data_IF_300390869928
#
_entry.id   IF_300390869928
#
_cell.length_a   1.000
_cell.length_b   1.000
_cell.length_c   1.000
_cell.angle_alpha   90.00
_cell.angle_beta   90.00
_cell.angle_gamma   90.00
#
_symmetry.space_group_name_H-M   'P 1'
#
loop_
_entity.id
_entity.type
_entity.pdbx_description
1 polymer ?
#
# COMPACT_ATOMS: atom_id res chain seq x y z
N UNK A 1 -32.98 -43.92 -23.57
CA UNK A 1 -32.98 -42.62 -24.23
C UNK A 1 -31.40 -42.23 -24.29
N UNK A 2 -31.05 -42.21 -26.23
CA UNK A 2 -29.83 -42.09 -26.40
C UNK A 2 -28.80 -42.77 -26.45
N UNK A 3 -28.37 -44.04 -27.04
CA UNK A 3 -26.97 -44.12 -27.34
C UNK A 3 -26.15 -43.76 -27.90
N UNK A 4 -24.83 -44.03 -27.89
CA UNK A 4 -24.04 -43.68 -28.70
C UNK A 4 -23.96 -44.07 -30.03
N UNK A 5 -23.42 -43.54 -31.47
CA UNK A 5 -23.74 -44.23 -32.25
C UNK A 5 -21.77 -44.24 -33.15
N UNK A 6 -21.36 -44.83 -33.65
CA UNK A 6 -19.71 -44.42 -33.74
C UNK A 6 -19.68 -43.79 -35.23
N UNK A 7 -18.52 -43.17 -34.70
CA UNK A 7 -18.06 -42.15 -35.67
C UNK A 7 -17.06 -42.28 -36.91
N UNK A 8 -17.76 -43.64 -37.39
CA UNK A 8 -16.75 -44.21 -38.66
C UNK A 8 -17.29 -44.49 -39.85
N UNK A 9 -18.74 -44.41 -40.15
CA UNK A 9 -19.58 -44.58 -41.09
C UNK A 9 -19.59 -43.38 -42.27
N UNK A 10 -18.96 -41.88 -42.25
CA UNK A 10 -18.88 -41.10 -43.59
C UNK A 10 -17.47 -41.35 -44.55
N UNK A 11 -16.50 -42.00 -44.43
CA UNK A 11 -15.63 -42.08 -44.81
C UNK A 11 -15.10 -42.84 -46.27
N UNK A 12 -16.07 -43.89 -46.50
CA UNK A 12 -16.05 -45.12 -46.92
C UNK A 12 -16.98 -45.05 -48.52
N UNK A 13 -17.71 -44.02 -48.90
CA UNK A 13 -18.13 -43.73 -50.23
C UNK A 13 -17.50 -42.79 -51.01
N UNK A 14 -15.95 -42.80 -51.63
CA UNK A 14 -16.21 -42.46 -52.62
C UNK A 14 -14.34 -43.54 -53.28
N UNK A 15 -14.73 -44.69 -53.36
CA UNK A 15 -13.37 -45.21 -54.28
C UNK A 15 -14.06 -45.73 -55.48
N UNK A 16 -14.17 -45.35 -56.81
CA UNK A 16 -13.89 -45.48 -57.56
C UNK A 16 -14.34 -44.42 -58.57
N UNK A 17 -13.01 -43.23 -59.60
CA UNK A 17 -12.50 -43.33 -60.93
C UNK A 17 -11.30 -42.81 -60.69
N UNK A 18 -10.37 -43.86 -61.83
CA UNK A 18 -9.60 -43.26 -62.39
C UNK A 18 -9.05 -42.64 -63.23
N UNK A 19 -7.72 -41.97 -64.05
CA UNK A 19 -7.54 -40.85 -64.07
C UNK A 19 -7.35 -40.35 -65.87
N UNK A 20 -7.88 -39.44 -66.17
CA UNK A 20 -8.20 -38.43 -67.67
C UNK A 20 -7.48 -37.28 -67.23
N UNK A 21 -6.57 -37.32 -67.59
CA UNK A 21 -5.77 -35.43 -68.38
C UNK A 21 -6.44 -34.18 -67.96
N UNK A 22 -5.25 -33.31 -67.94
CA UNK A 22 -4.82 -32.03 -68.09
C UNK A 22 -6.22 -31.27 -68.49
N UNK A 23 -6.69 -30.62 -67.21
CA UNK A 23 -7.96 -29.05 -67.33
C UNK A 23 -7.50 -29.04 -66.55
N UNK A 24 -6.96 -27.48 -66.65
CA UNK A 24 -6.66 -26.29 -65.88
C UNK A 24 -8.23 -25.69 -65.48
N UNK A 25 -8.36 -25.61 -64.35
CA UNK A 25 -9.99 -25.36 -63.99
C UNK A 25 -9.73 -23.77 -63.33
N UNK A 26 -10.24 -23.38 -64.72
CA UNK A 26 -10.65 -21.50 -64.62
C UNK A 26 -11.72 -21.36 -62.60
N UNK A 27 -11.16 -20.58 -61.66
CA UNK A 27 -11.29 -20.10 -60.87
C UNK A 27 -11.87 -18.54 -61.47
N UNK A 28 -13.02 -18.34 -61.52
CA UNK A 28 -13.37 -16.99 -61.94
C UNK A 28 -12.97 -16.38 -60.48
N UNK A 29 -11.89 -14.69 -61.41
CA UNK A 29 -11.43 -14.17 -60.36
C UNK A 29 -12.82 -13.09 -59.90
N UNK A 30 -12.85 -13.22 -58.73
CA UNK A 30 -13.55 -12.35 -57.75
C UNK A 30 -12.45 -10.69 -57.73
N UNK A 31 -14.00 -9.76 -58.36
CA UNK A 31 -13.07 -8.80 -58.37
C UNK A 31 -13.39 -8.07 -56.77
N UNK A 32 -11.57 -7.45 -57.01
CA UNK A 32 -11.32 -6.71 -55.60
C UNK A 32 -12.54 -6.11 -54.58
N UNK A 33 -13.79 -5.51 -55.13
CA UNK A 33 -14.26 -5.32 -54.45
C UNK A 33 -15.75 -6.18 -53.73
N UNK A 34 -15.30 -7.50 -53.66
CA UNK A 34 -16.10 -8.40 -53.74
C UNK A 34 -16.72 -8.78 -51.85
N UNK A 35 -15.78 -7.73 -51.18
CA UNK A 35 -15.67 -7.81 -49.98
C UNK A 35 -16.15 -6.38 -49.32
N UNK A 36 -16.23 -5.69 -50.22
CA UNK A 36 -16.52 -3.95 -49.77
C UNK A 36 -17.94 -4.12 -49.18
N UNK A 37 -18.83 -4.93 -49.76
CA UNK A 37 -20.29 -4.02 -49.52
C UNK A 37 -20.86 -4.70 -48.35
N UNK A 38 -20.20 -5.59 -47.48
CA UNK A 38 -20.87 -6.42 -46.08
C UNK A 38 -19.83 -6.79 -44.89
N UNK A 39 -19.08 -5.15 -44.45
CA UNK A 39 -18.90 -4.79 -42.91
C UNK A 39 -18.98 -3.62 -42.61
N UNK A 40 -20.12 -3.91 -41.36
CA UNK A 40 -20.00 -2.89 -40.50
C UNK A 40 -19.15 -2.89 -39.72
N UNK A 41 -18.12 -2.28 -39.96
CA UNK A 41 -16.83 -1.56 -39.63
C UNK A 41 -16.22 -0.90 -39.77
N UNK A 42 -16.69 0.07 -40.50
CA UNK A 42 -16.25 1.40 -41.12
C UNK A 42 -16.73 2.35 -39.94
N UNK A 43 -17.44 2.22 -38.94
CA UNK A 43 -18.47 2.92 -37.83
C UNK A 43 -17.94 2.69 -36.39
N UNK A 44 -16.57 1.91 -36.61
CA UNK A 44 -16.08 1.53 -34.98
C UNK A 44 -15.76 3.11 -34.83
N UNK A 45 -16.08 3.68 -33.98
CA UNK A 45 -15.80 5.09 -33.36
C UNK A 45 -14.45 4.75 -32.40
N UNK A 46 -13.63 5.41 -32.66
CA UNK A 46 -12.19 5.22 -31.81
C UNK A 46 -12.23 5.35 -30.53
N UNK A 47 -11.51 4.22 -29.89
CA UNK A 47 -11.88 4.30 -28.53
C UNK A 47 -11.77 5.55 -27.65
N UNK A 48 -10.75 6.45 -28.06
CA UNK A 48 -10.56 7.83 -27.74
C UNK A 48 -11.95 8.70 -27.47
N UNK A 49 -12.84 8.52 -28.45
CA UNK A 49 -14.64 9.31 -28.49
C UNK A 49 -15.35 8.92 -27.44
N UNK A 50 -15.50 7.84 -27.06
CA UNK A 50 -16.56 7.18 -26.03
C UNK A 50 -16.24 7.72 -24.76
N UNK A 51 -17.34 9.01 -23.97
CA UNK A 51 -17.43 9.52 -22.60
C UNK A 51 -17.13 8.14 -21.85
N UNK A 52 -16.91 7.43 -20.64
CA UNK A 52 -16.66 6.45 -19.90
C UNK A 52 -17.73 7.34 -18.57
N UNK A 53 -18.50 8.12 -18.76
CA UNK A 53 -19.43 8.54 -17.75
C UNK A 53 -19.69 7.65 -16.44
N UNK A 54 -19.35 8.35 -15.13
CA UNK A 54 -19.99 7.46 -13.72
C UNK A 54 -21.67 7.60 -13.93
N UNK A 55 -22.17 6.74 -13.85
CA UNK A 55 -23.51 7.01 -13.52
C UNK A 55 -23.88 7.17 -12.03
N UNK A 56 -24.14 8.81 -11.37
CA UNK A 56 -24.54 8.83 -10.06
C UNK A 56 -26.11 8.23 -10.04
N UNK A 57 -26.44 7.43 -9.12
CA UNK A 57 -27.89 6.43 -9.25
C UNK A 57 -28.46 7.39 -8.48
N UNK A 58 -27.57 8.36 -7.33
CA UNK A 58 -29.07 8.74 -6.31
C UNK A 58 -29.26 10.12 -6.73
N UNK A 59 -28.20 11.16 -7.92
CA UNK A 59 -28.99 11.70 -8.27
C UNK A 59 -29.93 11.23 -9.72
N UNK A 60 -29.55 10.02 -10.50
CA UNK A 60 -30.60 10.06 -11.06
C UNK A 60 -31.92 9.71 -10.98
N UNK A 61 -31.99 8.76 -9.66
CA UNK A 61 -33.11 8.28 -9.32
C UNK A 61 -34.00 9.23 -8.40
N UNK A 62 -32.95 10.26 -7.93
CA UNK A 62 -33.56 11.44 -7.02
C UNK A 62 -34.68 12.23 -7.79
N UNK A 63 -34.89 11.83 -9.56
CA UNK A 63 -35.63 12.91 -10.14
C UNK A 63 -37.33 11.78 -10.42
N UNK A 64 -37.00 10.54 -9.44
CA UNK A 64 -38.33 9.92 -9.84
C UNK A 64 -38.77 10.36 -8.06
N UNK A 65 -40.22 10.39 -8.34
CA UNK A 65 -41.45 10.50 -6.97
C UNK A 65 -40.76 10.25 -5.47
N UNK A 66 -39.71 11.03 -5.16
CA UNK A 66 -38.91 11.56 -4.32
C UNK A 66 -40.10 12.15 -2.97
N UNK A 67 -41.61 12.01 -3.45
CA UNK A 67 -41.91 12.81 -2.22
C UNK A 67 -42.63 12.03 -1.21
N UNK A 68 -42.51 10.73 -1.37
CA UNK A 68 -43.64 9.52 -0.46
C UNK A 68 -42.43 8.87 0.27
N UNK A 69 -40.92 9.25 0.40
CA UNK A 69 -39.84 8.82 1.29
C UNK A 69 -40.32 9.16 2.73
N UNK A 70 -40.90 8.03 3.74
CA UNK A 70 -41.15 8.46 5.02
C UNK A 70 -39.78 8.10 5.92
N UNK A 71 -39.15 9.28 6.26
CA UNK A 71 -37.87 9.13 6.79
C UNK A 71 -38.14 8.89 8.29
N UNK A 72 -37.24 8.03 8.56
CA UNK A 72 -37.63 7.08 10.57
C UNK A 72 -36.83 8.22 10.72
N UNK A 73 -37.27 8.62 11.70
CA UNK A 73 -36.97 9.61 13.33
C UNK A 73 -35.49 9.30 13.36
N UNK A 74 -35.12 10.40 14.88
CA UNK A 74 -33.57 9.80 14.86
C UNK A 74 -32.99 8.64 15.71
N UNK A 75 -32.81 7.65 15.12
CA UNK A 75 -32.71 6.64 16.00
C UNK A 75 -31.14 7.23 16.64
N UNK A 76 -31.02 6.92 18.04
CA UNK A 76 -29.81 6.40 18.67
C UNK A 76 -29.16 5.85 18.18
N UNK A 77 -27.84 6.70 17.21
CA UNK A 77 -26.24 5.85 16.88
C UNK A 77 -25.64 4.78 18.68
N UNK A 78 -25.82 3.60 18.12
CA UNK A 78 -24.91 3.13 19.22
C UNK A 78 -23.61 3.10 18.84
N UNK A 79 -23.10 3.32 20.43
CA UNK A 79 -21.59 4.06 19.72
C UNK A 79 -21.11 2.09 19.66
N UNK A 80 -20.92 1.77 18.11
CA UNK A 80 -19.69 0.80 18.22
C UNK A 80 -18.69 0.64 18.76
N UNK A 81 -18.65 -0.55 20.09
CA UNK A 81 -17.22 -0.41 21.01
C UNK A 81 -16.60 -0.61 20.17
N UNK A 82 -14.91 -0.22 20.12
CA UNK A 82 -14.09 -0.30 19.33
C UNK A 82 -13.59 -1.78 19.98
N UNK A 83 -13.75 -3.09 19.69
CA UNK A 83 -13.33 -4.20 20.22
C UNK A 83 -12.03 -4.80 20.54
N UNK A 84 -11.42 -4.85 21.92
CA UNK A 84 -10.50 -5.34 22.54
C UNK A 84 -9.16 -5.57 21.73
N UNK A 85 -8.37 -4.81 21.40
CA UNK A 85 -7.45 -5.04 20.58
C UNK A 85 -6.43 -6.43 20.72
N UNK A 86 -6.46 -6.36 22.13
CA UNK A 86 -6.07 -7.46 23.00
C UNK A 86 -6.38 -9.01 22.43
N UNK A 87 -7.65 -8.82 22.04
CA UNK A 87 -8.30 -9.88 21.67
C UNK A 87 -7.61 -10.59 20.49
N UNK A 88 -6.56 -9.72 19.86
CA UNK A 88 -5.90 -10.22 18.38
C UNK A 88 -4.82 -10.88 19.03
N UNK A 89 -4.48 -10.91 20.17
CA UNK A 89 -3.15 -11.83 20.87
C UNK A 89 -2.95 -13.32 20.53
N UNK A 90 -3.98 -13.88 20.43
CA UNK A 90 -4.61 -15.22 21.06
C UNK A 90 -3.74 -15.54 19.83
N UNK A 91 -2.89 -17.06 20.40
CA UNK A 91 -2.10 -18.07 18.73
C UNK A 91 -1.23 -16.86 18.68
N UNK A 92 -0.71 -15.70 18.72
CA UNK A 92 0.32 -14.66 17.57
C UNK A 92 1.72 -15.06 18.88
N UNK A 93 2.25 -14.85 18.19
CA UNK A 93 3.94 -14.60 18.90
C UNK A 93 4.47 -13.29 19.40
N UNK A 94 5.19 -12.92 20.45
CA UNK A 94 5.81 -11.82 21.13
C UNK A 94 6.05 -10.60 19.66
N UNK A 95 6.35 -11.03 18.72
CA UNK A 95 6.58 -9.91 17.43
C UNK A 95 5.36 -9.48 17.10
N UNK A 96 4.67 -10.69 16.63
CA UNK A 96 3.47 -10.23 15.96
C UNK A 96 2.57 -9.52 16.73
N UNK A 97 2.32 -9.65 18.40
CA UNK A 97 1.50 -8.86 19.66
C UNK A 97 1.86 -7.51 18.89
N UNK A 98 3.23 -6.83 19.43
CA UNK A 98 3.78 -5.73 18.97
C UNK A 98 3.55 -5.05 17.76
N UNK A 99 3.68 -5.68 16.80
CA UNK A 99 3.52 -5.22 15.39
C UNK A 99 1.96 -5.01 15.29
N UNK A 100 0.79 -5.42 16.04
CA UNK A 100 -0.53 -5.63 15.81
C UNK A 100 -0.81 -3.96 16.26
N UNK A 101 0.01 -3.86 17.54
CA UNK A 101 -0.09 -2.33 18.00
C UNK A 101 0.55 -1.38 17.39
N UNK A 102 1.68 -1.66 16.59
CA UNK A 102 2.35 -1.03 15.70
C UNK A 102 1.27 -0.72 14.65
N UNK A 103 0.51 -1.43 13.86
CA UNK A 103 -0.37 -1.72 13.06
C UNK A 103 -1.56 -0.63 13.49
N UNK A 104 -2.23 -0.72 14.60
CA UNK A 104 -3.36 0.62 15.24
C UNK A 104 -2.45 1.84 15.31
N UNK A 105 -1.02 2.11 15.80
CA UNK A 105 -0.70 3.16 15.84
C UNK A 105 -0.80 4.04 14.46
N UNK A 106 -0.02 3.20 13.59
CA UNK A 106 0.28 3.16 11.95
C UNK A 106 -0.80 3.99 11.33
N UNK A 107 -2.44 2.77 11.82
CA UNK A 107 -3.57 3.70 11.20
C UNK A 107 -4.21 4.83 11.92
N UNK A 108 -4.31 4.81 13.16
CA UNK A 108 -4.36 6.75 14.07
C UNK A 108 -3.66 7.30 13.67
N UNK A 109 -2.22 7.60 13.67
CA UNK A 109 -1.49 8.13 12.43
C UNK A 109 -1.76 8.60 11.20
N UNK A 110 -2.47 7.49 10.54
CA UNK A 110 -3.15 7.75 9.05
C UNK A 110 -4.12 8.53 8.95
N UNK A 111 -5.23 8.27 9.70
CA UNK A 111 -6.15 9.14 10.13
C UNK A 111 -6.09 10.92 9.94
N UNK A 112 -4.99 10.89 11.23
CA UNK A 112 -4.46 12.09 11.47
C UNK A 112 -3.60 13.04 10.40
N UNK A 113 -2.88 12.26 9.34
CA UNK A 113 -2.49 12.63 8.22
C UNK A 113 -4.13 12.98 6.98
N UNK A 114 -4.56 12.26 6.79
CA UNK A 114 -5.47 11.92 5.96
C UNK A 114 -6.51 12.97 6.27
N UNK A 115 -6.47 13.68 7.73
CA UNK A 115 -7.69 14.68 7.92
C UNK A 115 -7.22 15.89 7.23
N UNK A 116 -5.81 16.05 7.63
CA UNK A 116 -4.98 17.63 6.92
C UNK A 116 -4.67 17.50 5.29
N UNK A 117 -5.28 16.08 4.93
CA UNK A 117 -4.56 16.37 3.71
C UNK A 117 -6.02 16.32 2.23
N UNK A 118 -5.94 16.84 1.55
CA UNK A 118 -6.64 17.31 0.57
C UNK A 118 -7.20 15.61 0.07
N UNK A 119 -8.28 15.29 -0.49
CA UNK A 119 -9.34 14.60 -0.53
C UNK A 119 -8.70 14.00 -2.31
N UNK A 120 -8.32 15.03 -2.63
CA UNK A 120 -7.27 14.69 -4.16
C UNK A 120 -5.75 14.10 -4.20
N UNK A 121 -5.18 13.90 -2.56
CA UNK A 121 -4.09 13.84 -2.31
C UNK A 121 -3.48 12.74 -2.47
N UNK A 122 -2.71 11.71 -2.45
CA UNK A 122 -2.10 10.61 -2.36
C UNK A 122 -1.46 11.04 -1.10
N UNK A 123 -1.19 9.83 -0.28
CA UNK A 123 -0.69 9.79 0.58
C UNK A 123 -0.09 8.29 0.92
N UNK A 124 1.59 8.63 1.29
CA UNK A 124 2.22 7.34 1.91
C UNK A 124 2.89 7.56 2.72
N UNK A 125 3.00 5.92 3.87
CA UNK A 125 3.93 6.29 5.31
C UNK A 125 4.34 5.17 5.34
N UNK A 126 5.19 5.22 6.02
CA UNK A 126 6.07 3.68 6.47
C UNK A 126 5.44 3.59 8.09
N UNK A 127 4.84 3.02 8.62
CA UNK A 127 4.63 2.96 9.73
C UNK A 127 5.24 2.19 10.90
N UNK A 128 5.76 0.95 10.49
CA UNK A 128 7.29 0.58 10.95
C UNK A 128 8.43 1.21 11.53
N UNK A 129 8.35 2.44 10.46
CA UNK A 129 9.75 3.37 10.24
C UNK A 129 9.54 4.46 11.41
N UNK A 130 8.65 4.66 11.59
CA UNK A 130 7.84 6.02 12.60
C UNK A 130 7.92 4.91 14.22
N UNK A 131 7.31 4.35 14.20
CA UNK A 131 7.49 3.36 15.58
C UNK A 131 8.74 2.75 15.61
N UNK A 132 9.66 2.70 14.97
CA UNK A 132 10.85 2.70 15.14
C UNK A 132 11.63 3.67 15.75
N UNK A 133 11.37 4.82 15.35
CA UNK A 133 12.09 5.82 15.03
C UNK A 133 11.45 6.84 16.69
N UNK A 134 10.32 6.67 16.95
CA UNK A 134 9.72 6.91 18.63
C UNK A 134 10.05 6.05 19.65
N UNK A 135 10.11 4.55 19.32
CA UNK A 135 11.21 3.69 20.56
C UNK A 135 12.56 4.35 20.76
N UNK A 136 13.57 4.81 19.50
CA UNK A 136 14.54 4.85 19.79
C UNK A 136 14.39 5.96 20.66
N UNK A 137 13.71 6.53 20.11
CA UNK A 137 13.91 8.23 20.83
C UNK A 137 13.61 8.06 22.64
N UNK A 138 12.67 7.07 22.98
CA UNK A 138 11.80 6.34 24.41
C UNK A 138 13.60 6.38 25.01
N UNK A 139 14.72 5.43 24.59
CA UNK A 139 15.97 5.09 25.46
C UNK A 139 16.20 6.47 26.33
N UNK A 140 15.98 7.94 25.55
CA UNK A 140 16.71 8.83 26.20
C UNK A 140 15.91 9.74 27.28
N UNK A 141 14.33 9.48 27.01
CA UNK A 141 13.09 10.60 27.39
C UNK A 141 13.16 9.73 28.93
N UNK A 142 13.21 10.78 30.12
CA UNK A 142 12.13 10.62 30.98
C UNK A 142 10.88 10.75 31.31
N UNK A 143 9.73 10.44 31.47
CA UNK A 143 8.78 10.88 31.46
C UNK A 143 8.34 10.07 30.49
N UNK A 144 7.74 9.10 30.00
CA UNK A 144 7.34 7.69 28.91
C UNK A 144 5.68 8.11 28.31
N UNK A 145 5.26 8.33 29.62
CA UNK A 145 3.80 8.11 29.42
C UNK A 145 3.22 8.21 28.28
N UNK A 146 3.20 9.42 27.48
CA UNK A 146 2.44 9.62 26.53
C UNK A 146 3.06 9.02 25.37
N UNK A 147 4.35 8.53 25.04
CA UNK A 147 4.86 8.06 24.08
C UNK A 147 4.47 6.40 23.92
N UNK A 148 4.62 5.96 25.04
CA UNK A 148 4.18 4.92 25.31
C UNK A 148 2.69 3.93 25.04
N UNK A 149 1.87 5.12 25.87
CA UNK A 149 0.49 5.06 25.39
C UNK A 149 -0.08 5.33 24.12
N UNK A 150 0.45 6.18 23.66
CA UNK A 150 0.24 6.28 21.83
C UNK A 150 0.95 5.02 20.98
N UNK A 151 2.34 4.59 21.60
CA UNK A 151 2.34 3.42 20.54
C UNK A 151 1.92 1.84 21.05
N UNK A 152 1.15 2.07 21.88
CA UNK A 152 0.52 1.11 22.51
C UNK A 152 1.60 0.09 23.30
N UNK A 153 2.65 0.68 23.79
CA UNK A 153 3.55 -0.23 24.74
C UNK A 153 3.02 -0.07 25.91
N UNK A 154 2.47 0.55 26.49
CA UNK A 154 1.95 0.22 27.47
C UNK A 154 0.98 -1.15 27.63
N UNK A 155 0.06 -0.85 26.73
CA UNK A 155 -0.78 -2.23 26.48
C UNK A 155 0.34 -3.66 26.27
N UNK A 156 1.28 -3.45 25.16
CA UNK A 156 2.20 -4.48 24.67
C UNK A 156 2.71 -5.08 26.44
N UNK A 157 3.41 -4.14 26.81
CA UNK A 157 3.65 -4.24 28.35
C UNK A 157 2.87 -5.24 29.59
N UNK A 158 1.63 -4.37 29.70
CA UNK A 158 0.46 -4.94 30.59
C UNK A 158 0.10 -6.16 29.81
N UNK A 159 0.22 -6.52 29.01
CA UNK A 159 -0.24 -8.06 28.20
C UNK A 159 0.45 -9.04 28.70
N UNK A 160 1.50 -9.04 29.31
CA UNK A 160 2.45 -10.39 30.24
C UNK A 160 3.11 -9.82 31.41
N UNK A 161 3.16 -10.44 32.35
CA UNK A 161 3.96 -10.27 33.79
C UNK A 161 5.66 -10.53 33.14
N UNK A 162 6.18 -10.65 31.94
CA UNK A 162 7.26 -11.33 31.43
C UNK A 162 7.61 -9.72 30.43
N UNK A 163 6.69 -8.67 29.96
CA UNK A 163 6.90 -7.76 28.99
C UNK A 163 7.93 -6.32 30.08
N UNK A 164 8.46 -6.54 30.15
CA UNK A 164 8.78 -5.31 30.42
C UNK A 164 9.10 -4.16 28.88
N UNK A 165 9.98 -2.66 29.22
CA UNK A 165 10.14 -2.17 28.18
C UNK A 165 11.35 -2.21 27.74
N UNK A 166 12.36 -2.68 27.88
CA UNK A 166 13.73 -3.51 27.36
C UNK A 166 12.87 -5.13 26.22
N UNK A 167 12.27 -5.06 26.76
CA UNK A 167 11.26 -6.28 26.06
C UNK A 167 11.11 -5.86 24.27
N UNK A 168 10.61 -4.30 24.60
CA UNK A 168 9.88 -3.94 23.29
C UNK A 168 11.73 -3.58 22.68
N UNK A 169 12.62 -2.75 22.88
CA UNK A 169 13.89 -1.98 22.35
C UNK A 169 14.10 -4.12 21.97
N UNK A 170 14.18 -4.87 22.25
CA UNK A 170 14.53 -6.37 21.71
C UNK A 170 14.15 -6.68 20.69
N UNK A 171 12.63 -6.46 20.80
CA UNK A 171 11.61 -6.60 20.04
C UNK A 171 12.40 -5.94 18.51
N UNK A 172 12.11 -4.73 18.85
CA UNK A 172 12.50 -3.74 17.55
C UNK A 172 13.97 -3.78 17.16
N UNK A 173 15.31 -4.36 17.70
CA UNK A 173 15.85 -5.07 16.97
C UNK A 173 15.93 -5.86 16.49
N UNK A 174 15.58 -6.85 16.84
CA UNK A 174 15.33 -8.31 15.81
C UNK A 174 14.19 -7.67 14.69
N UNK A 175 13.83 -7.20 14.99
CA UNK A 175 12.83 -6.49 13.85
C UNK A 175 13.23 -5.71 12.77
N UNK A 176 14.00 -4.73 13.15
CA UNK A 176 14.85 -3.52 12.45
C UNK A 176 16.14 -4.71 11.63
N UNK A 177 17.05 -5.59 12.63
CA UNK A 177 17.57 -6.66 11.61
C UNK A 177 17.07 -7.25 10.77
N UNK A 178 15.77 -8.06 11.01
CA UNK A 178 15.02 -8.98 10.05
C UNK A 178 14.57 -8.20 8.33
N UNK A 179 14.25 -7.07 8.67
CA UNK A 179 13.58 -6.07 7.72
C UNK A 179 14.38 -5.33 7.00
N UNK A 180 15.58 -4.98 7.37
CA UNK A 180 16.59 -3.74 6.78
C UNK A 180 18.37 -4.62 6.43
N UNK A 181 18.45 -5.32 7.27
CA UNK A 181 19.82 -5.71 7.44
C UNK A 181 20.06 -7.06 6.87
N UNK A 182 18.70 -8.11 6.54
CA UNK A 182 18.72 -9.30 5.37
C UNK A 182 18.08 -8.84 3.72
N UNK A 183 17.97 -9.13 3.14
CA UNK A 183 17.64 -9.30 1.58
C UNK A 183 16.77 -10.68 1.62
N UNK A 184 15.82 -10.39 1.16
CA UNK A 184 14.48 -11.88 1.40
C UNK A 184 14.32 -11.77 -0.54
N UNK A 185 14.70 -11.07 -1.44
CA UNK A 185 14.34 -10.88 -2.89
C UNK A 185 13.57 -9.59 -3.06
N UNK A 186 13.29 -8.52 -1.81
CA UNK A 186 13.10 -7.34 -2.45
C UNK A 186 14.29 -5.96 -1.77
N UNK A 187 13.55 -4.78 -2.49
CA UNK A 187 14.33 -3.92 -2.01
C UNK A 187 14.07 -2.94 -0.69
N UNK A 188 13.93 -3.15 -0.09
CA UNK A 188 13.80 -2.19 1.14
C UNK A 188 15.19 -1.49 1.98
N UNK A 189 14.90 -0.41 2.09
CA UNK A 189 16.15 0.35 2.18
C UNK A 189 15.58 1.92 3.27
N UNK A 190 16.54 1.72 4.50
CA UNK A 190 15.71 2.66 5.31
C UNK A 190 17.07 3.28 5.94
N UNK A 191 17.10 4.73 6.15
CA UNK A 191 17.56 5.79 7.54
C UNK A 191 16.69 5.98 8.04
N UNK A 192 17.83 5.91 9.35
CA UNK A 192 16.53 5.91 10.33
C UNK A 192 17.63 6.83 11.50
N UNK A 193 17.76 7.99 11.80
CA UNK A 193 18.99 8.85 12.33
C UNK A 193 18.47 9.78 13.19
N UNK A 194 19.33 10.16 14.46
CA UNK A 194 18.94 11.31 15.12
C UNK A 194 20.13 12.65 15.02
N UNK A 195 19.72 13.69 14.73
CA UNK A 195 20.57 14.70 14.42
C UNK A 195 20.14 15.73 15.53
N UNK A 196 21.41 16.40 16.20
CA UNK A 196 21.00 17.04 17.69
C UNK A 196 22.03 18.37 17.59
N UNK A 197 22.20 19.10 17.22
CA UNK A 197 22.99 20.84 17.22
C UNK A 197 24.41 20.24 17.66
N UNK A 198 24.86 20.82 17.10
CA UNK A 198 26.75 20.38 17.32
C UNK A 198 27.11 21.11 18.79
N UNK A 199 26.69 22.22 19.32
CA UNK A 199 27.15 22.86 20.67
C UNK A 199 25.98 21.78 21.55
N UNK A 200 25.24 20.92 21.42
CA UNK A 200 24.79 19.79 22.70
C UNK A 200 25.73 18.46 22.48
N UNK A 201 25.78 18.38 23.83
CA UNK A 201 26.91 17.25 23.78
C UNK A 201 25.90 15.73 23.98
N UNK A 202 26.28 15.06 23.39
CA UNK A 202 25.01 13.61 23.10
C UNK A 202 25.97 12.57 24.28
N UNK A 203 24.74 12.02 24.82
CA UNK A 203 25.78 11.07 26.04
C UNK A 203 25.92 9.90 25.15
N UNK A 204 27.26 9.37 25.56
CA UNK A 204 27.73 8.36 25.41
C UNK A 204 26.84 6.54 25.09
N UNK A 205 25.97 6.52 26.47
CA UNK A 205 25.00 5.42 26.94
C UNK A 205 23.51 5.60 25.49
N UNK A 206 23.53 6.88 25.55
CA UNK A 206 22.23 6.77 24.59
C UNK A 206 23.08 6.35 22.91
N UNK A 207 24.03 6.82 22.90
CA UNK A 207 24.35 6.27 21.61
C UNK A 207 24.87 4.94 21.34
N UNK A 208 25.47 4.43 22.28
CA UNK A 208 25.79 3.06 21.77
C UNK A 208 24.27 2.70 22.49
N UNK A 209 23.34 2.87 22.77
CA UNK A 209 22.12 1.89 23.14
C UNK A 209 20.77 2.20 21.62
N UNK A 210 21.09 2.97 20.87
CA UNK A 210 20.82 3.46 19.77
C UNK A 210 21.71 2.54 18.58
N UNK A 211 22.56 2.36 18.60
CA UNK A 211 23.58 1.72 18.10
C UNK A 211 23.18 0.29 18.81
N UNK A 212 23.03 -0.35 19.23
CA UNK A 212 22.88 -1.69 19.67
C UNK A 212 21.36 -2.05 19.65
N UNK A 213 20.67 -1.62 19.63
CA UNK A 213 18.82 -1.79 19.59
C UNK A 213 18.68 -1.76 18.48
N UNK A 214 18.65 -0.43 17.67
CA UNK A 214 18.21 0.22 16.33
C UNK A 214 18.89 0.03 14.76
N UNK A 215 20.32 -0.09 15.32
CA UNK A 215 21.23 0.23 14.33
C UNK A 215 21.40 1.61 13.68
N UNK A 216 20.80 2.61 14.26
CA UNK A 216 20.71 3.92 14.38
C UNK A 216 21.79 4.85 14.71
N UNK A 217 22.56 6.24 14.22
CA UNK A 217 23.08 6.73 14.79
C UNK A 217 22.53 7.90 15.33
N UNK A 218 23.15 8.79 16.13
CA UNK A 218 22.75 9.88 16.79
C UNK A 218 24.02 11.03 16.44
N UNK A 219 23.88 12.03 15.80
CA UNK A 219 25.06 12.65 15.29
C UNK A 219 24.75 13.93 15.49
N UNK A 220 26.01 14.58 15.63
CA UNK A 220 25.79 16.35 15.95
C UNK A 220 25.59 16.88 14.65
N UNK A 221 24.81 17.93 14.39
CA UNK A 221 24.70 18.48 13.19
C UNK A 221 24.45 20.16 13.43
N UNK A 222 25.09 20.94 12.33
CA UNK A 222 25.13 22.19 12.29
C UNK A 222 23.91 22.74 10.86
N UNK A 223 22.72 23.12 11.24
CA UNK A 223 21.74 23.41 10.67
C UNK A 223 21.76 24.21 10.17
N UNK A 224 22.39 25.38 10.07
CA UNK A 224 22.57 26.62 9.86
C UNK A 224 24.06 26.68 8.60
N UNK A 225 24.89 25.49 8.72
CA UNK A 225 25.45 25.16 7.58
C UNK A 225 25.15 24.26 6.12
N UNK A 226 24.86 25.13 5.18
CA UNK A 226 24.02 24.55 3.94
C UNK A 226 25.25 23.44 3.78
N UNK A 227 27.00 23.69 3.69
CA UNK A 227 27.67 22.07 3.34
C UNK A 227 27.05 21.13 4.43
N UNK A 228 26.81 21.01 5.68
CA UNK A 228 25.96 19.93 6.61
C UNK A 228 24.94 19.26 5.59
N UNK A 229 23.93 20.18 5.43
CA UNK A 229 22.90 19.49 4.71
C UNK A 229 22.79 19.13 3.28
N UNK A 230 23.98 19.19 2.67
CA UNK A 230 24.40 18.79 0.93
C UNK A 230 25.11 17.79 1.49
N UNK A 231 25.95 17.99 2.43
CA UNK A 231 26.91 16.11 2.50
C UNK A 231 25.60 15.24 3.27
N UNK A 232 25.23 15.99 4.13
CA UNK A 232 24.29 14.16 4.73
C UNK A 232 22.96 13.86 3.67
N UNK A 233 22.31 14.97 2.85
CA UNK A 233 21.91 14.56 2.13
C UNK A 233 22.38 13.41 0.61
N UNK A 234 24.13 13.45 0.23
CA UNK A 234 24.75 12.85 -0.04
C UNK A 234 25.19 11.44 0.24
N UNK A 235 25.18 11.71 1.90
CA UNK A 235 25.14 10.62 2.30
C UNK A 235 24.14 9.27 2.81
N UNK A 236 22.84 10.22 2.50
CA UNK A 236 21.59 9.58 2.68
C UNK A 236 21.77 8.96 1.28
N UNK A 237 21.91 9.75 -0.38
CA UNK A 237 22.03 8.66 -1.25
C UNK A 237 22.68 7.71 -1.86
N UNK A 238 23.96 8.10 -1.18
CA UNK A 238 24.85 6.62 -1.10
C UNK A 238 24.26 5.41 -0.21
N UNK A 239 23.66 5.69 0.71
CA UNK A 239 23.31 4.79 1.68
C UNK A 239 22.00 4.12 1.16
N UNK A 240 21.05 4.94 0.60
CA UNK A 240 20.01 4.06 -0.56
C UNK A 240 20.50 4.02 -1.34
N UNK A 241 21.63 3.88 -2.00
CA UNK A 241 22.19 3.72 -3.64
C UNK A 241 21.43 4.46 -4.38
N UNK A 242 21.17 5.52 -4.20
CA UNK A 242 20.56 6.90 -5.48
C UNK A 242 19.02 6.20 -5.21
N UNK A 243 18.27 6.28 -4.26
CA UNK A 243 17.02 5.79 -4.01
C UNK A 243 16.19 7.16 -3.87
N UNK A 244 16.82 7.63 -2.66
CA UNK A 244 16.58 8.70 -1.54
C UNK A 244 17.74 10.02 -1.93
N UNK A 245 16.72 10.95 -2.92
CA UNK A 245 17.88 12.19 -2.96
C UNK A 245 18.01 13.10 -2.35
N UNK A 246 16.94 13.81 -1.74
CA UNK A 246 16.59 15.27 -0.65
C UNK A 246 15.92 14.81 0.36
N UNK A 247 16.33 14.22 1.48
CA UNK A 247 15.88 13.93 2.70
C UNK A 247 15.64 14.98 3.46
N UNK A 248 16.81 16.01 3.38
CA UNK A 248 16.61 17.13 4.36
C UNK A 248 16.23 18.52 3.26
N UNK A 249 15.22 18.83 3.48
CA UNK A 249 14.79 20.46 2.48
C UNK A 249 14.22 21.15 3.71
N UNK A 250 14.53 22.07 3.66
CA UNK A 250 14.02 23.35 4.32
C UNK A 250 14.06 23.43 5.62
N UNK A 251 15.16 22.86 5.98
CA UNK A 251 15.04 22.69 7.60
C UNK A 251 15.63 23.53 8.11
N UNK A 252 15.14 24.56 9.24
CA UNK A 252 15.13 25.67 9.71
C UNK A 252 16.72 25.46 10.35
N UNK A 253 17.29 26.50 10.29
CA UNK A 253 19.02 27.23 11.14
C UNK A 253 19.08 26.31 12.03
N UNK A 254 17.98 27.35 13.08
CA UNK A 254 17.97 27.21 14.44
C UNK A 254 17.36 25.72 14.76
N UNK A 255 16.97 24.91 14.59
CA UNK A 255 16.82 23.47 14.72
C UNK A 255 17.57 22.47 15.83
N UNK A 256 17.35 22.41 17.10
CA UNK A 256 18.03 22.01 18.07
C UNK A 256 17.98 20.60 17.75
N UNK A 257 17.13 19.42 17.59
CA UNK A 257 17.24 18.12 17.34
C UNK A 257 16.40 17.76 16.15
N UNK A 258 16.85 16.71 15.50
CA UNK A 258 15.62 16.17 14.17
C UNK A 258 15.48 14.90 14.20
N UNK A 259 14.78 14.15 13.90
CA UNK A 259 14.54 12.75 14.01
C UNK A 259 14.17 12.89 12.15
N UNK A 260 15.29 11.87 11.63
CA UNK A 260 15.43 11.24 10.14
C UNK A 260 14.63 10.01 10.11
N UNK A 261 13.72 10.03 9.41
CA UNK A 261 13.12 8.62 9.33
C UNK A 261 12.89 8.63 7.73
N UNK A 262 13.63 7.87 6.47
CA UNK A 262 13.61 7.81 5.30
C UNK A 262 13.46 6.58 4.47
N UNK A 263 12.68 5.99 4.65
CA UNK A 263 12.29 4.78 3.86
C UNK A 263 12.10 4.73 2.34
N UNK A 264 12.82 3.04 1.50
CA UNK A 264 12.33 2.91 0.22
C UNK A 264 12.13 1.62 -0.33
N UNK A 265 10.95 1.57 -0.86
CA UNK A 265 10.14 0.36 -1.21
C UNK A 265 10.08 -0.08 -2.59
N UNK A 266 10.87 -1.05 -3.29
CA UNK A 266 10.46 -1.85 -4.39
C UNK A 266 10.46 -3.13 -4.15
N UNK A 267 9.04 -3.91 -4.40
CA UNK A 267 9.16 -5.32 -4.27
C UNK A 267 9.17 -5.79 -5.72
N UNK A 268 9.14 -6.99 -5.99
CA UNK A 268 9.36 -8.36 -7.12
C UNK A 268 8.16 -9.21 -6.64
N UNK A 269 7.37 -9.18 -7.69
CA UNK A 269 6.12 -9.34 -7.74
C UNK A 269 6.16 -11.44 -7.70
N UNK A 270 5.53 -11.88 -6.85
CA UNK A 270 5.28 -13.40 -7.37
C UNK A 270 4.91 -13.99 -8.55
N UNK A 271 4.22 -13.30 -9.16
CA UNK A 271 3.48 -13.20 -10.10
C UNK A 271 3.39 -11.66 -10.93
N UNK A 272 4.22 -11.79 -11.82
CA UNK A 272 4.76 -10.99 -12.43
C UNK A 272 3.38 -10.06 -13.79
N UNK A 273 3.50 -8.63 -13.92
CA UNK A 273 2.64 -8.41 -14.80
C UNK A 273 3.25 -8.20 -15.99
N UNK A 274 2.58 -9.33 -17.46
CA UNK A 274 3.52 -9.25 -18.69
C UNK A 274 3.21 -7.50 -19.15
N UNK A 275 4.87 -7.09 -19.43
CA UNK A 275 5.06 -5.62 -19.79
C UNK A 275 4.13 -5.45 -21.07
N UNK A 276 3.56 -6.43 -21.31
CA UNK A 276 2.89 -6.68 -22.97
C UNK A 276 1.86 -6.56 -22.93
N UNK A 277 1.34 -7.03 -21.66
CA UNK A 277 -0.17 -6.66 -21.41
C UNK A 277 -0.73 -5.35 -20.30
N UNK A 278 0.53 -4.30 -20.40
CA UNK A 278 0.35 -2.72 -20.17
C UNK A 278 -0.29 -1.90 -21.25
N UNK A 279 -1.31 -1.44 -20.97
CA UNK A 279 -2.07 -0.36 -21.76
C UNK A 279 -2.38 0.89 -21.22
N UNK A 280 -2.38 2.34 -22.08
CA UNK A 280 -3.57 3.07 -21.20
C UNK A 280 -4.91 2.70 -20.80
N UNK A 281 -5.31 3.27 -19.86
CA UNK A 281 -7.03 3.09 -19.44
C UNK A 281 -7.13 3.88 -18.50
N UNK A 282 -8.78 4.34 -18.60
CA UNK A 282 -8.96 5.34 -17.81
C UNK A 282 -8.69 4.99 -16.53
N UNK A 283 -8.69 5.92 -15.55
CA UNK A 283 -8.47 5.71 -13.84
C UNK A 283 -9.54 6.96 -13.43
N UNK A 284 -10.20 6.52 -12.86
CA UNK A 284 -11.70 7.53 -12.19
C UNK A 284 -10.82 8.23 -11.07
N UNK A 285 -10.76 9.88 -11.48
CA UNK A 285 -10.11 10.42 -10.11
C UNK A 285 -11.32 10.83 -9.05
N UNK A 286 -12.26 11.02 -9.46
CA UNK A 286 -13.76 11.04 -9.14
C UNK A 286 -15.02 10.99 -9.97
N UNK A 287 -15.94 11.07 -9.71
CA UNK A 287 -17.42 11.20 -10.16
C UNK A 287 -17.91 11.66 -11.44
N UNK A 288 -16.89 12.90 -11.74
CA UNK A 288 -16.95 13.93 -13.08
C UNK A 288 -15.26 13.53 -13.65
N UNK A 289 -14.28 13.01 -13.06
CA UNK A 289 -12.96 13.12 -13.90
C UNK A 289 -12.22 11.86 -13.88
N UNK A 290 -11.83 11.85 -15.03
CA UNK A 290 -10.97 10.41 -15.61
C UNK A 290 -9.63 10.49 -16.27
N UNK A 291 -8.68 9.97 -16.16
CA UNK A 291 -7.00 10.15 -17.11
C UNK A 291 -6.56 8.94 -17.39
N UNK A 292 -5.93 9.04 -18.19
CA UNK A 292 -5.38 7.63 -19.21
C UNK A 292 -4.23 7.35 -18.19
N UNK A 293 -3.78 6.41 -17.56
CA UNK A 293 -2.47 5.83 -17.01
C UNK A 293 -2.43 4.64 -17.33
N UNK A 294 -1.31 4.11 -17.35
CA UNK A 294 -0.18 2.70 -17.68
C UNK A 294 -1.17 1.52 -16.57
N UNK A 295 -1.95 0.69 -17.22
CA UNK A 295 -2.47 0.05 -16.46
C UNK A 295 -1.75 -1.60 -16.42
N UNK A 296 -1.28 -1.97 -15.85
CA UNK A 296 -0.59 -3.53 -15.63
C UNK A 296 -1.49 -4.17 -15.63
N UNK A 297 -1.79 -5.57 -16.31
CA UNK A 297 -2.94 -6.83 -16.23
C UNK A 297 -1.81 -7.98 -16.50
N UNK A 298 -1.91 -8.88 -15.19
CA UNK A 298 -1.85 -10.44 -15.39
C UNK A 298 -3.69 -11.28 -15.11
N UNK A 299 -2.82 -12.51 -15.13
CA UNK A 299 -4.18 -13.31 -14.57
C UNK A 299 -3.77 -14.43 -14.02
N UNK A 300 -3.81 -14.64 -12.24
CA UNK A 300 -3.11 -15.80 -11.86
C UNK A 300 -4.39 -16.26 -10.53
N UNK A 301 -4.42 -16.78 -10.00
CA UNK A 301 -4.35 -17.48 -8.86
C UNK A 301 -4.31 -16.21 -7.51
N UNK A 302 -4.74 -15.24 -7.05
CA UNK A 302 -4.79 -14.34 -6.20
C UNK A 302 -5.91 -14.78 -4.86
N UNK A 303 -5.46 -14.12 -3.88
CA UNK A 303 -6.59 -13.84 -2.63
C UNK A 303 -7.51 -13.41 -2.47
N UNK A 304 -8.47 -13.33 -3.24
CA UNK A 304 -9.74 -11.68 -2.57
C UNK A 304 -11.02 -11.87 -1.51
N UNK A 305 -11.17 -11.06 -1.00
CA UNK A 305 -12.77 -11.03 -0.32
C UNK A 305 -13.43 -9.68 -0.65
N UNK A 306 -14.78 -9.85 -0.58
CA UNK A 306 -15.40 -8.52 -0.81
C UNK A 306 -16.17 -8.46 0.93
N UNK A 307 -15.91 -6.75 0.90
CA UNK A 307 -16.43 -6.70 2.53
C UNK A 307 -17.54 -6.01 2.74
N UNK A 308 -19.24 -6.94 3.24
CA UNK A 308 -20.15 -5.11 2.98
C UNK A 308 -20.18 -4.55 4.20
N UNK A 309 -19.65 -4.82 4.99
CA UNK A 309 -19.15 -4.02 6.13
C UNK A 309 -18.68 -2.46 5.72
N UNK A 310 -18.02 -2.59 4.91
CA UNK A 310 -17.07 -1.39 4.59
C UNK A 310 -17.55 -1.11 3.37
N UNK A 311 -18.00 -1.82 2.15
CA UNK A 311 -18.96 -1.65 1.11
C UNK A 311 -17.57 -1.51 0.09
N UNK A 312 -16.39 -2.69 0.28
CA UNK A 312 -15.39 -2.63 -0.41
C UNK A 312 -15.13 -4.16 -1.19
N UNK A 313 -13.67 -4.12 -1.96
CA UNK A 313 -13.44 -4.92 -2.21
C UNK A 313 -11.84 -5.39 -2.44
N UNK A 314 -11.26 -6.80 -1.77
CA UNK A 314 -9.74 -6.71 -1.09
C UNK A 314 -8.97 -7.47 -1.97
N UNK A 315 -7.90 -7.47 -2.54
CA UNK A 315 -6.99 -8.08 -3.08
C UNK A 315 -5.49 -8.16 -2.48
N UNK A 316 -5.06 -9.85 -2.27
CA UNK A 316 -3.22 -9.83 -1.94
C UNK A 316 -2.96 -10.11 -2.49
N UNK A 317 -2.00 -9.16 -3.29
CA UNK A 317 -1.01 -9.60 -4.34
C UNK A 317 0.19 -9.63 -3.48
N UNK A 318 0.90 -11.40 -3.62
CA UNK A 318 2.29 -11.19 -2.85
C UNK A 318 3.10 -11.14 -3.75
N UNK A 319 4.26 -10.50 -3.11
CA UNK A 319 5.99 -10.49 -3.46
C UNK A 319 6.93 -11.40 -3.35
N UNK A 320 7.51 -11.66 -3.81
CA UNK A 320 8.92 -12.32 -3.23
C UNK A 320 9.66 -11.70 -1.76
N UNK A 321 9.89 -12.82 -0.64
CA UNK A 321 10.32 -13.00 0.52
C UNK A 321 9.25 -12.65 1.70
N UNK A 322 7.96 -12.79 1.12
CA UNK A 322 6.77 -13.45 2.24
C UNK A 322 6.51 -12.37 2.87
N UNK A 323 6.04 -11.12 2.08
CA UNK A 323 5.68 -9.39 1.86
C UNK A 323 4.31 -9.52 0.86
N UNK A 324 3.32 -9.17 1.19
CA UNK A 324 2.26 -8.49 0.06
C UNK A 324 2.02 -7.09 -0.44
N UNK A 325 1.27 -6.76 -0.94
CA UNK A 325 0.10 -5.77 -1.01
C UNK A 325 -0.77 -5.98 -0.89
N UNK A 326 -1.69 -5.68 0.23
CA UNK A 326 -2.94 -5.59 0.17
C UNK A 326 -3.83 -5.02 -0.58
N UNK A 327 -4.20 -4.45 -1.25
CA UNK A 327 -5.31 -3.59 -2.35
C UNK A 327 -7.04 -3.46 -1.62
N UNK A 328 -7.27 -1.92 -1.10
CA UNK A 328 -8.71 -2.17 -1.28
C UNK A 328 -9.57 -1.11 -1.61
N UNK A 329 -10.31 -1.49 -2.13
CA UNK A 329 -10.67 -0.80 -3.35
C UNK A 329 -12.67 -0.60 -2.82
N UNK A 330 -12.73 0.42 -2.30
CA UNK A 330 -14.00 0.87 -2.12
C UNK A 330 -15.30 0.90 -3.29
N UNK A 331 -16.31 0.25 -2.90
CA UNK A 331 -16.99 -0.48 -4.68
C UNK A 331 -17.88 1.54 -4.78
N UNK A 332 -18.11 2.07 -3.97
CA UNK A 332 -18.10 3.66 -3.94
C UNK A 332 -17.04 4.46 -4.12
N UNK A 333 -17.02 5.81 -4.83
CA UNK A 333 -16.05 6.49 -4.47
C UNK A 333 -16.20 7.45 -3.84
N UNK A 334 -17.24 7.84 -3.41
CA UNK A 334 -17.40 8.37 -1.90
C UNK A 334 -17.39 7.60 -0.38
N UNK A 335 -17.12 6.57 -0.55
CA UNK A 335 -16.74 5.16 0.18
C UNK A 335 -15.54 5.33 1.14
N UNK A 336 -14.40 5.75 0.04
CA UNK A 336 -12.92 6.28 0.62
C UNK A 336 -13.08 7.00 2.15
N UNK A 337 -13.57 7.77 2.37
CA UNK A 337 -13.69 8.44 4.11
C UNK A 337 -14.15 7.59 4.78
N UNK A 338 -15.04 6.81 5.01
CA UNK A 338 -15.58 6.10 5.34
C UNK A 338 -14.42 4.63 5.69
N UNK A 339 -14.27 4.10 4.89
CA UNK A 339 -13.08 3.21 4.73
C UNK A 339 -12.04 3.45 5.61
N UNK A 340 -11.47 4.63 5.13
CA UNK A 340 -10.11 5.60 6.09
C UNK A 340 -10.28 5.64 7.74
N UNK A 341 -11.47 5.56 7.90
CA UNK A 341 -12.04 6.04 9.26
C UNK A 341 -12.08 4.79 10.39
N UNK A 342 -12.62 3.70 9.40
CA UNK A 342 -12.69 2.69 10.10
C UNK A 342 -11.90 1.23 9.73
N UNK A 343 -10.50 1.57 9.17
CA UNK A 343 -9.25 0.60 9.00
C UNK A 343 -8.94 0.42 10.49
N UNK A 344 -9.03 -0.54 10.96
CA UNK A 344 -8.36 -1.40 12.53
C UNK A 344 -7.58 -2.49 12.25
N UNK A 345 -6.68 -3.15 13.08
CA UNK A 345 -6.12 -4.47 12.69
C UNK A 345 -6.96 -5.57 12.81
N UNK A 346 -8.26 -5.47 13.60
CA UNK A 346 -9.42 -6.40 13.28
C UNK A 346 -9.57 -6.49 12.04
N UNK A 347 -10.09 -5.79 11.67
CA UNK A 347 -10.53 -5.48 9.87
C UNK A 347 -9.60 -5.62 9.05
N UNK A 348 -8.56 -6.04 9.36
CA UNK A 348 -7.84 -6.53 8.27
C UNK A 348 -7.20 -8.24 8.86
N UNK A 349 -7.56 -8.31 9.73
CA UNK A 349 -7.14 -9.89 10.12
C UNK A 349 -8.81 -10.70 9.70
N UNK A 350 -9.72 -10.02 9.91
CA UNK A 350 -10.96 -10.22 9.32
C UNK A 350 -10.69 -10.62 7.47
N UNK A 351 -10.65 -9.59 7.09
CA UNK A 351 -10.00 -9.50 5.52
C UNK A 351 -9.45 -11.14 5.03
N UNK A 352 -7.88 -11.10 5.76
CA UNK A 352 -7.57 -11.82 5.78
C UNK A 352 -7.80 -13.11 6.22
N UNK A 353 -8.61 -13.67 6.96
CA UNK A 353 -9.31 -14.96 7.34
C UNK A 353 -10.88 -15.10 6.33
N UNK A 354 -11.12 -14.46 5.21
CA UNK A 354 -12.27 -14.09 4.67
C UNK A 354 -11.72 -14.40 3.52
N UNK A 355 -10.69 -13.95 2.79
CA UNK A 355 -10.16 -14.31 1.62
C UNK A 355 -10.02 -15.83 0.69
N UNK A 356 -10.90 -15.73 -0.47
CA UNK A 356 -10.62 -17.41 -1.16
C UNK A 356 -9.75 -17.04 -2.67
N UNK A 357 -8.74 -17.91 -2.29
CA UNK A 357 -7.80 -18.13 -3.29
C UNK A 357 -8.66 -19.03 -4.73
N UNK A 358 -8.34 -17.94 -5.88
CA UNK A 358 -9.19 -18.30 -7.57
C UNK A 358 -8.38 -17.68 -8.22
N UNK A 359 -8.42 -18.30 -9.31
CA UNK A 359 -8.01 -17.60 -10.65
C UNK A 359 -8.81 -16.41 -11.20
N UNK A 360 -8.25 -15.17 -11.32
CA UNK A 360 -8.73 -13.59 -11.50
C UNK A 360 -7.97 -13.12 -12.19
N UNK A 361 -8.37 -12.34 -13.12
CA UNK A 361 -7.80 -11.01 -13.96
C UNK A 361 -7.43 -9.88 -12.70
N UNK A 362 -6.22 -9.55 -12.89
CA UNK A 362 -5.93 -8.55 -12.02
C UNK A 362 -5.63 -7.20 -12.93
N UNK A 363 -6.23 -5.92 -12.86
CA UNK A 363 -5.87 -5.07 -13.36
C UNK A 363 -5.61 -3.48 -12.61
N UNK A 364 -4.10 -3.41 -12.55
CA UNK A 364 -3.22 -2.62 -11.41
C UNK A 364 -2.60 -1.11 -12.08
N UNK A 365 -2.88 -0.10 -11.77
CA UNK A 365 -2.04 0.89 -12.24
C UNK A 365 -0.34 1.08 -12.00
N UNK A 366 0.43 1.39 -12.46
CA UNK A 366 1.72 1.82 -12.38
C UNK A 366 1.31 3.22 -12.17
N UNK A 367 2.49 2.82 -10.37
CA UNK A 367 2.51 4.23 -10.12
C UNK A 367 4.06 4.65 -9.25
N UNK A 368 4.52 5.69 -8.76
CA UNK A 368 5.60 6.34 -8.10
C UNK A 368 4.82 7.05 -6.71
N UNK A 369 5.27 6.58 -5.67
CA UNK A 369 4.66 7.56 -4.17
C UNK A 369 6.02 8.20 -4.05
N UNK A 370 5.95 9.61 -3.46
CA UNK A 370 7.51 9.99 -2.86
C UNK A 370 6.63 10.90 -1.75
N UNK A 371 6.61 10.71 -0.71
CA UNK A 371 5.99 11.87 -0.10
C UNK A 371 7.38 12.24 1.71
N UNK A 372 7.23 13.39 1.39
CA UNK A 372 7.37 13.78 2.97
C UNK A 372 6.44 14.40 3.64
N UNK A 373 6.61 14.22 5.30
CA UNK A 373 6.17 14.99 5.89
C UNK A 373 6.93 15.03 7.59
N UNK A 374 6.57 16.56 8.30
CA UNK A 374 6.86 17.03 9.34
C UNK A 374 5.90 16.22 10.26
N UNK A 375 6.23 15.06 11.04
CA UNK A 375 5.27 14.57 11.84
C UNK A 375 4.88 15.03 13.48
N UNK A 376 5.82 16.00 13.90
CA UNK A 376 5.19 16.50 14.90
C UNK A 376 4.16 17.25 14.86
N UNK A 377 3.09 18.37 14.45
CA UNK A 377 1.91 18.26 14.28
C UNK A 377 0.78 17.70 13.88
N UNK A 378 1.22 16.49 13.67
CA UNK A 378 0.32 15.01 13.42
C UNK A 378 0.68 14.51 14.91
N UNK A 379 1.36 14.09 15.23
CA UNK A 379 1.57 12.96 16.36
C UNK A 379 1.39 14.12 17.87
N UNK A 380 1.30 15.58 17.91
CA UNK A 380 0.59 16.16 18.85
C UNK A 380 -1.36 16.74 18.76
N UNK A 381 -1.53 15.99 17.57
CA UNK A 381 -2.62 16.16 17.43
C UNK A 381 -3.60 14.49 17.67
N UNK A 382 -2.52 13.56 18.26
CA UNK A 382 -2.83 11.92 18.92
C UNK A 382 -2.43 12.19 20.41
N UNK A 383 -2.18 13.48 20.78
CA UNK A 383 -1.52 13.65 22.05
C UNK A 383 -0.51 13.28 22.80
N UNK A 384 0.80 13.31 21.82
CA UNK A 384 2.03 13.26 21.55
C UNK A 384 2.60 14.90 22.30
N UNK A 385 2.59 15.66 23.09
CA UNK A 385 2.82 17.01 23.49
C UNK A 385 4.00 17.73 24.10
N UNK A 386 4.21 16.57 25.24
CA UNK A 386 5.31 17.13 25.99
C UNK A 386 6.53 16.41 25.28
N UNK A 387 6.42 15.35 24.37
CA UNK A 387 7.83 15.04 23.27
C UNK A 387 7.93 15.93 22.86
N UNK A 388 7.17 17.04 22.38
CA UNK A 388 7.50 18.40 21.42
C UNK A 388 7.07 19.54 21.83
N UNK A 389 7.22 19.87 23.53
CA UNK A 389 7.65 21.24 24.00
C UNK A 389 9.03 21.48 24.78
N UNK A 390 8.65 22.25 25.37
CA UNK A 390 9.69 22.60 26.40
C UNK A 390 9.70 22.08 27.53
N UNK A 391 8.73 21.40 27.70
CA UNK A 391 8.40 20.43 29.27
C UNK A 391 9.46 18.78 28.88
N UNK A 392 9.11 18.49 27.87
CA UNK A 392 10.34 17.36 27.80
C UNK A 392 11.41 17.38 27.79
N UNK A 393 11.27 15.98 28.99
CA UNK A 393 12.69 15.71 30.04
C UNK A 393 13.69 14.57 28.70
N UNK A 394 14.55 15.30 28.28
CA UNK A 394 15.78 14.66 27.13
C UNK A 394 16.98 14.34 28.26
N UNK A 395 17.08 14.56 29.59
CA UNK A 395 18.43 13.84 30.06
C UNK A 395 19.05 13.01 29.94
N UNK A 396 18.31 12.17 29.20
CA UNK A 396 19.48 10.59 28.90
C UNK A 396 19.39 11.09 27.66
N UNK A 397 19.71 11.86 26.55
CA UNK A 397 20.22 12.04 25.46
C UNK A 397 21.27 13.02 25.94
N UNK A 398 21.17 14.27 26.51
CA UNK A 398 21.97 15.31 26.76
C UNK A 398 22.12 16.13 28.01
N UNK A 399 22.75 16.26 28.55
CA UNK A 399 23.21 16.68 29.83
C UNK A 399 22.37 18.73 29.61
N UNK A 400 22.18 19.05 28.33
CA UNK A 400 21.69 19.89 28.05
C UNK A 400 19.98 19.81 27.57
N UNK A 401 19.23 20.83 27.92
CA UNK A 401 17.93 21.16 27.18
C UNK A 401 17.74 21.26 26.45
N UNK A 402 17.49 20.61 25.19
CA UNK A 402 16.88 20.22 24.14
C UNK A 402 15.40 20.18 23.61
N UNK A 403 15.34 20.44 22.57
CA UNK A 403 13.99 20.29 22.08
C UNK A 403 13.85 19.34 20.52
N UNK A 404 12.98 18.27 20.57
CA UNK A 404 12.61 17.91 19.12
C UNK A 404 12.00 18.94 17.86
N UNK A 405 12.50 19.82 17.58
CA UNK A 405 11.74 20.77 16.56
C UNK A 405 11.31 20.42 15.10
N UNK A 406 12.33 19.16 14.34
CA UNK A 406 11.50 18.44 13.65
C UNK A 406 11.39 16.88 13.51
N UNK A 407 10.22 16.13 12.96
CA UNK A 407 10.59 14.56 12.78
C UNK A 407 10.29 14.68 11.42
N UNK A 408 11.30 14.34 10.65
CA UNK A 408 11.06 14.16 9.23
C UNK A 408 10.93 12.97 8.96
N UNK A 409 9.60 12.47 8.25
CA UNK A 409 9.05 10.85 7.24
C UNK A 409 8.90 11.25 6.36
N UNK A 410 10.24 10.34 5.45
CA UNK A 410 9.99 10.21 3.81
C UNK A 410 9.28 8.95 3.62
N UNK A 411 8.76 8.75 2.52
CA UNK A 411 8.62 7.46 2.34
C UNK A 411 8.78 7.54 0.65
N UNK A 412 9.39 6.09 0.14
CA UNK A 412 9.34 6.07 -1.57
C UNK A 412 9.14 4.65 -1.82
N UNK A 413 7.74 4.41 -2.75
CA UNK A 413 7.30 3.53 -3.10
C UNK A 413 7.63 3.52 -4.07
N UNK A 414 8.08 2.36 -5.29
CA UNK A 414 8.15 2.00 -6.91
C UNK A 414 6.77 1.05 -6.97
N UNK A 415 5.87 1.07 -7.52
CA UNK A 415 5.24 -0.13 -8.13
C UNK A 415 4.97 0.10 -10.00
N UNK A 416 5.51 -1.36 -10.55
CA UNK A 416 5.73 -1.92 -11.89
C UNK A 416 5.63 -3.12 -11.90
N UNK A 417 5.71 -3.54 -13.55
CA UNK A 417 5.49 -4.83 -13.94
C UNK A 417 6.45 -6.39 -13.04
N UNK A 418 7.53 -6.12 -12.48
CA UNK A 418 9.25 -6.81 -12.39
C UNK A 418 8.57 -7.61 -11.28
N UNK A 419 8.53 -9.20 -11.60
CA UNK A 419 8.17 -10.01 -11.33
C UNK A 419 8.80 -11.56 -11.61
N UNK A 420 8.53 -12.38 -10.96
CA UNK A 420 8.85 -13.66 -11.20
C UNK A 420 7.66 -14.34 -12.55
N UNK A 421 8.05 -14.88 -13.16
CA UNK A 421 7.94 -15.39 -14.40
C UNK A 421 6.93 -16.47 -13.75
N UNK A 422 6.42 -17.11 -12.97
CA UNK A 422 6.21 -18.34 -12.36
C UNK A 422 4.41 -18.26 -12.93
N UNK A 423 3.91 -17.24 -12.92
CA UNK A 423 2.13 -17.36 -12.79
C UNK A 423 1.72 -16.78 -14.47
N UNK A 424 2.04 -16.30 -14.83
CA UNK A 424 1.80 -15.71 -16.33
C UNK A 424 1.37 -17.04 -17.53
N UNK A 425 1.54 -18.05 -17.34
CA UNK A 425 1.49 -18.87 -18.25
C UNK A 425 0.29 -20.49 -18.03
N UNK A 426 -0.91 -20.18 -17.77
CA UNK A 426 -2.00 -20.50 -17.64
C UNK A 426 -3.49 -20.43 -18.95
N UNK A 427 -2.47 -20.03 -20.12
CA UNK A 427 -3.60 -20.94 -21.23
C UNK A 427 -3.14 -22.25 -21.87
N UNK A 428 -3.89 -23.56 -21.20
CA UNK A 428 -5.17 -23.75 -22.14
C UNK A 428 -5.92 -24.66 -21.56
N UNK A 429 -7.53 -24.17 -21.48
CA UNK A 429 -8.80 -25.17 -20.91
C UNK A 429 -9.37 -24.41 -21.48
N UNK A 430 -11.11 -24.99 -20.96
CA UNK A 430 -12.03 -24.85 -21.24
C UNK A 430 -12.55 -23.27 -20.62
N UNK A 431 -13.11 -22.54 -21.66
CA UNK A 431 -12.71 -20.96 -20.91
C UNK A 431 -14.37 -20.81 -21.03
N UNK A 432 -15.16 -20.55 -19.81
CA UNK A 432 -16.54 -20.09 -19.94
C UNK A 432 -17.08 -19.28 -20.56
N UNK A 433 -17.83 -18.81 -20.89
CA UNK A 433 -18.60 -17.48 -22.22
C UNK A 433 -18.87 -16.57 -21.24
N UNK A 434 -19.11 -16.64 -19.75
CA UNK A 434 -19.56 -15.80 -18.80
C UNK A 434 -18.18 -14.57 -18.43
N UNK A 435 -18.87 -13.56 -17.90
CA UNK A 435 -17.80 -12.56 -17.66
C UNK A 435 -16.69 -12.86 -16.47
N UNK A 436 -15.60 -12.92 -16.92
CA UNK A 436 -14.54 -13.23 -16.53
C UNK A 436 -14.26 -12.93 -14.95
N UNK A 437 -13.80 -13.23 -13.66
CA UNK A 437 -13.87 -12.52 -12.63
C UNK A 437 -12.66 -11.73 -12.52
N UNK A 438 -12.84 -10.08 -12.77
CA UNK A 438 -12.03 -9.43 -13.04
C UNK A 438 -11.60 -8.62 -11.20
N UNK A 439 -10.70 -7.88 -11.11
CA UNK A 439 -10.29 -7.23 -10.26
C UNK A 439 -9.58 -5.71 -10.66
N UNK A 440 -10.17 -4.77 -11.04
CA UNK A 440 -9.68 -3.79 -11.25
C UNK A 440 -9.80 -2.67 -10.35
N UNK A 441 -8.48 -1.68 -10.67
CA UNK A 441 -8.25 -1.01 -9.67
C UNK A 441 -8.07 0.22 -10.56
N UNK A 442 -9.05 1.08 -10.95
CA UNK A 442 -9.60 2.32 -11.61
C UNK A 442 -10.00 3.46 -11.03
N UNK A 443 -9.88 3.70 -9.74
CA UNK A 443 -10.45 4.65 -8.99
C UNK A 443 -9.79 4.73 -7.74
N UNK A 444 -9.71 5.41 -6.59
CA UNK A 444 -9.38 5.61 -5.38
C UNK A 444 -9.02 3.97 -4.92
N UNK A 445 -7.70 4.31 -4.29
CA UNK A 445 -7.59 2.77 -3.42
C UNK A 445 -6.64 3.34 -2.38
N UNK A 446 -7.27 2.07 -1.46
CA UNK A 446 -6.10 1.98 -0.30
C UNK A 446 -5.17 0.79 -0.54
N UNK A 447 -4.02 0.76 0.11
CA UNK A 447 -2.66 -0.35 0.09
C UNK A 447 -2.29 -0.49 0.95
N UNK A 448 -1.59 -1.77 2.03
CA UNK A 448 -0.91 -1.80 3.28
C UNK A 448 -0.47 -2.67 2.48
N UNK A 449 1.06 -2.78 2.97
CA UNK A 449 2.25 -3.52 2.84
C UNK A 449 2.75 -4.57 3.87
N UNK A 450 2.45 -5.74 4.36
CA UNK A 450 2.52 -6.37 5.16
C UNK A 450 3.50 -7.49 4.99
N UNK A 451 4.40 -8.01 6.24
CA UNK A 451 5.72 -9.02 6.36
C UNK A 451 5.06 -10.12 6.91
N UNK A 452 4.65 -11.26 6.39
CA UNK A 452 4.17 -11.87 6.92
C UNK A 452 4.10 -12.81 8.39
N UNK A 453 6.00 -12.76 8.38
CA UNK A 453 6.10 -13.95 9.38
C UNK A 453 6.17 -12.89 11.01
N UNK A 454 6.01 -11.50 10.55
CA UNK A 454 5.99 -10.75 11.99
C UNK A 454 4.83 -10.47 12.10
N UNK A 455 4.06 -9.96 10.73
CA UNK A 455 2.42 -8.78 10.88
C UNK A 455 3.33 -7.93 10.88
N UNK A 456 4.08 -7.12 10.42
CA UNK A 456 4.37 -5.86 10.59
C UNK A 456 3.83 -5.16 9.58
N UNK A 457 3.02 -4.11 9.90
CA UNK A 457 2.71 -3.11 8.68
C UNK A 457 3.83 -2.20 8.38
N UNK A 458 4.48 -2.25 6.44
CA UNK A 458 5.77 -1.81 6.04
C UNK A 458 5.27 -0.39 5.60
N UNK A 459 4.41 -0.86 4.99
CA UNK A 459 3.56 1.13 4.29
C UNK A 459 2.43 0.91 4.27
N UNK A 460 1.95 1.81 4.39
CA UNK A 460 0.07 2.38 4.00
C UNK A 460 0.25 3.34 3.40
N UNK A 461 -0.56 3.49 2.04
CA UNK A 461 -0.74 4.87 1.40
C UNK A 461 -2.38 4.82 0.55
N UNK A 462 -2.74 5.71 0.14
CA UNK A 462 -3.90 6.14 -0.97
C UNK A 462 -2.96 6.45 -2.03
N UNK A 463 -3.83 6.14 -3.19
CA UNK A 463 -3.53 6.26 -4.46
C UNK A 463 -4.93 6.90 -4.56
N UNK A 464 -5.07 8.10 -5.47
CA UNK A 464 -6.18 8.90 -5.60
C UNK A 464 -5.70 9.23 -6.91
N UNK A 465 -4.58 9.74 -7.76
CA UNK A 465 -4.12 9.94 -8.76
C UNK A 465 -2.76 9.10 -8.88
N UNK A 466 -2.50 7.63 -10.22
CA UNK A 466 -1.22 7.01 -9.98
C UNK A 466 -0.66 8.18 -11.11
N UNK A 467 -0.60 8.68 -11.75
CA UNK A 467 0.20 9.96 -11.96
C UNK A 467 0.86 10.84 -10.92
N UNK A 468 0.33 11.14 -10.17
CA UNK A 468 0.94 11.86 -8.97
C UNK A 468 1.60 11.69 -8.29
N UNK A 469 3.44 11.86 -7.63
CA UNK A 469 4.49 11.34 -6.86
C UNK A 469 3.36 11.87 -5.65
#
# INVERSE_FOLDING_TARGET
>A
FCGVKDFIEHFESLKGAQPHENGTYDMPNLPPEFHRENTITNDLIPEEEEEEDYLDLDKILGEDDYSDIIDAGPYMVSEIRQGNILELFQGKTRIQRLNILNANFGFNLYRSVADKANSSDNILMAPVGISTAMAMISLGLKGLQEVLSALGFQDFINASTKYELMTVHNLFRKLTHRLFRRNFGYTLRSVNDLYIHKDFSILNDFRNNMKTYYFADAQPADFSDPNFITKTNERILKLTKGLIKEALVNVNPITLMMILNCLYFKGTWENKFPVEMTTKRSFRLNEKQTIKVPMMQTKANFLAAADPELDCGVIQLPFVGNISMLIVLPHKLSGMKALEKQITPQVVEKWQKSMTNRTREVVLPKFKLEKSYNLIGYLTSMGIEELFNEKGDYSGISDEKVTIDRFNHQGTITVNEEGTEAGATTNVGFMPLSAQIRFIVDRPFLFLIYEHRTSCLLFMGRVVNPAKS
#
